data_IF_883316211607
#
_entry.id   IF_883316211607
#
_cell.length_a   1.000
_cell.length_b   1.000
_cell.length_c   1.000
_cell.angle_alpha   90.00
_cell.angle_beta   90.00
_cell.angle_gamma   90.00
#
_symmetry.space_group_name_H-M   'P 1'
#
loop_
_entity.id
_entity.type
_entity.pdbx_description
1 polymer ?
#
# COMPACT_ATOMS: atom_id res chain seq x y z
N UNK A 1 -7.91 14.43 19.96
CA UNK A 1 -7.05 13.75 20.51
C UNK A 1 -6.50 14.28 21.67
N UNK A 2 -6.34 12.69 22.22
CA UNK A 2 -5.86 12.66 23.49
C UNK A 2 -4.19 12.28 23.88
N UNK A 3 -3.32 13.34 24.72
CA UNK A 3 -1.74 13.45 24.81
C UNK A 3 -1.83 12.12 25.82
N UNK A 4 -0.53 11.02 25.51
CA UNK A 4 0.18 10.48 26.77
C UNK A 4 0.96 11.42 27.37
N UNK A 5 1.23 11.71 28.52
CA UNK A 5 2.58 12.54 28.91
C UNK A 5 3.68 11.41 28.72
N UNK A 6 5.09 12.59 28.37
CA UNK A 6 6.75 11.44 28.03
C UNK A 6 6.96 10.85 29.31
N UNK A 7 6.11 11.42 30.46
CA UNK A 7 6.36 10.70 31.75
C UNK A 7 6.34 9.28 32.09
N UNK A 8 5.26 8.88 31.08
CA UNK A 8 4.97 7.60 31.09
C UNK A 8 6.33 6.68 30.73
N UNK A 9 7.48 7.11 30.03
CA UNK A 9 8.90 6.25 30.08
C UNK A 9 9.29 6.65 31.69
N UNK A 10 9.01 7.20 32.67
CA UNK A 10 9.56 6.84 33.65
C UNK A 10 8.57 5.73 34.80
N UNK A 11 7.85 5.21 34.34
CA UNK A 11 6.87 3.98 35.05
C UNK A 11 7.22 3.00 34.58
N UNK A 12 8.14 1.92 35.92
CA UNK A 12 8.57 0.53 35.49
C UNK A 12 7.74 -0.24 35.01
N UNK A 13 9.09 -1.33 34.38
CA UNK A 13 8.75 -2.43 33.23
C UNK A 13 7.94 -3.30 33.91
N UNK A 14 7.53 -4.06 32.81
CA UNK A 14 7.26 -4.17 31.57
C UNK A 14 6.24 -3.60 30.25
N UNK A 15 5.31 -2.91 30.98
CA UNK A 15 3.78 -3.03 30.40
C UNK A 15 3.05 -1.94 31.51
N UNK A 16 2.88 -0.93 30.63
CA UNK A 16 2.21 0.35 30.69
C UNK A 16 0.27 0.17 30.06
N UNK A 17 -0.54 0.20 31.47
CA UNK A 17 -2.16 0.02 30.49
C UNK A 17 -3.03 1.39 31.21
N UNK A 18 -3.45 2.18 29.79
CA UNK A 18 -3.95 3.23 29.93
C UNK A 18 -5.45 3.44 29.61
N UNK A 19 -6.52 3.73 30.18
CA UNK A 19 -8.05 3.63 30.30
C UNK A 19 -8.15 4.65 29.66
N UNK A 20 -9.13 4.83 28.75
CA UNK A 20 -9.97 6.35 28.23
C UNK A 20 -11.72 5.47 28.05
N UNK A 21 -12.04 5.99 28.96
CA UNK A 21 -13.70 6.15 28.93
C UNK A 21 -14.09 7.04 28.23
N UNK A 22 -15.26 6.68 27.32
CA UNK A 22 -15.23 7.29 25.95
C UNK A 22 -16.90 6.90 26.04
N UNK A 23 -18.01 8.18 25.62
CA UNK A 23 -19.42 8.37 25.90
C UNK A 23 -20.19 7.31 24.66
N UNK A 24 -18.88 7.22 23.79
CA UNK A 24 -19.31 6.63 22.12
C UNK A 24 -18.67 5.82 21.54
N UNK A 25 -19.50 4.62 21.04
CA UNK A 25 -18.75 3.56 21.00
C UNK A 25 -17.36 3.64 20.09
N UNK A 26 -16.26 3.30 20.59
CA UNK A 26 -15.20 3.19 19.44
C UNK A 26 -15.24 2.46 18.50
N UNK A 27 -14.91 3.09 17.06
CA UNK A 27 -14.62 2.98 15.88
C UNK A 27 -13.31 2.53 15.14
N UNK A 28 -12.63 3.54 15.46
CA UNK A 28 -11.21 3.75 15.40
C UNK A 28 -10.19 3.95 16.26
N UNK A 29 -9.09 3.38 16.70
CA UNK A 29 -8.19 3.91 17.35
C UNK A 29 -6.63 3.77 16.76
N UNK A 30 -6.22 5.15 16.86
CA UNK A 30 -5.10 5.16 16.20
C UNK A 30 -4.02 5.50 17.35
N UNK A 31 -2.85 4.79 17.34
CA UNK A 31 -1.74 5.17 18.22
C UNK A 31 -0.48 6.33 17.30
N UNK A 32 -0.46 7.21 18.33
CA UNK A 32 0.85 8.06 17.56
C UNK A 32 0.41 8.78 15.84
N UNK A 33 -0.70 9.41 16.09
CA UNK A 33 -1.05 9.78 14.76
C UNK A 33 -0.08 10.93 13.80
N UNK A 34 0.70 11.63 14.94
CA UNK A 34 1.65 12.71 14.80
C UNK A 34 3.21 12.02 14.38
N UNK A 35 3.40 10.80 14.54
CA UNK A 35 5.10 10.63 14.67
C UNK A 35 5.76 11.03 15.89
N UNK A 36 5.00 11.25 16.99
CA UNK A 36 5.55 12.15 17.74
C UNK A 36 7.25 10.58 18.77
N UNK A 37 6.37 9.92 18.47
CA UNK A 37 7.25 8.35 18.93
C UNK A 37 8.28 8.06 17.78
N UNK A 38 9.10 7.32 18.40
CA UNK A 38 10.51 7.14 17.81
C UNK A 38 10.64 5.27 16.92
N UNK A 39 9.16 5.49 16.89
CA UNK A 39 8.90 3.84 16.52
C UNK A 39 9.37 3.28 15.30
N UNK A 40 9.79 2.25 15.39
CA UNK A 40 10.36 1.29 14.02
C UNK A 40 9.22 0.82 13.03
N UNK A 41 7.65 0.15 14.10
CA UNK A 41 6.63 -0.41 12.81
C UNK A 41 5.49 0.70 13.43
N UNK A 42 4.91 1.01 12.40
CA UNK A 42 3.92 1.65 12.13
C UNK A 42 2.20 0.81 12.23
N UNK A 43 2.64 -0.73 11.52
CA UNK A 43 1.56 -1.30 11.56
C UNK A 43 0.44 -1.75 12.20
N UNK A 44 1.03 -2.01 13.41
CA UNK A 44 0.13 -1.82 14.99
C UNK A 44 -0.40 -0.99 15.12
N UNK A 45 -0.05 0.39 14.62
CA UNK A 45 -0.52 1.55 15.56
C UNK A 45 -2.37 2.04 15.25
N UNK A 46 -2.99 1.10 14.58
CA UNK A 46 -4.11 0.95 14.30
C UNK A 46 -5.60 -0.16 14.79
N UNK A 47 -6.22 0.32 15.53
CA UNK A 47 -7.29 -0.66 15.31
C UNK A 47 -8.64 -0.24 14.81
N UNK A 48 -9.22 -1.09 14.45
CA UNK A 48 -9.22 -2.32 13.83
C UNK A 48 -8.13 -2.57 13.07
N UNK A 49 -7.26 -3.44 12.83
CA UNK A 49 -5.67 -3.54 12.09
C UNK A 49 -6.21 -3.52 10.42
N UNK A 50 -5.63 -2.80 9.82
CA UNK A 50 -6.34 -2.61 8.51
C UNK A 50 -5.07 -3.30 7.65
N UNK A 51 -5.15 -4.06 6.34
CA UNK A 51 -4.13 -4.67 5.58
C UNK A 51 -3.65 -3.27 4.87
N UNK A 52 -2.50 -2.71 4.95
CA UNK A 52 -1.52 -1.69 4.25
C UNK A 52 -1.27 -2.85 2.82
N UNK A 53 -0.62 -2.22 1.81
CA UNK A 53 -0.44 -2.93 0.28
C UNK A 53 1.39 -2.47 0.87
N UNK A 54 1.45 -3.51 0.62
CA UNK A 54 3.09 -3.99 0.39
C UNK A 54 3.71 -3.65 -0.58
N UNK A 55 5.07 -3.16 -0.21
CA UNK A 55 5.85 -2.34 -1.20
C UNK A 55 5.81 -2.75 -2.34
N UNK A 56 5.74 -4.24 -2.72
CA UNK A 56 5.42 -4.79 -4.27
C UNK A 56 4.67 -4.47 -4.65
N UNK A 57 3.05 -4.67 -3.69
CA UNK A 57 2.10 -4.33 -4.44
C UNK A 57 1.79 -2.96 -4.76
N UNK A 58 2.21 -2.13 -4.16
CA UNK A 58 2.52 -0.87 -4.40
C UNK A 58 3.40 -0.66 -5.90
N UNK A 59 4.30 -1.17 -6.04
CA UNK A 59 5.19 -1.15 -7.06
C UNK A 59 4.48 -1.84 -8.43
N UNK A 60 3.91 -2.80 -8.37
CA UNK A 60 2.72 -3.61 -9.23
C UNK A 60 1.44 -2.99 -9.75
N UNK A 61 0.61 -1.91 -8.79
CA UNK A 61 0.12 -0.78 -9.17
C UNK A 61 -0.29 0.21 -9.38
N UNK A 62 1.49 1.04 -9.15
CA UNK A 62 1.70 2.20 -9.50
C UNK A 62 2.42 2.32 -10.58
N UNK A 63 1.84 2.05 -11.74
CA UNK A 63 1.90 1.69 -13.63
C UNK A 63 3.51 1.99 -13.89
N UNK A 64 4.41 0.78 -13.10
CA UNK A 64 5.61 0.36 -13.78
C UNK A 64 5.28 -0.35 -14.61
N UNK A 65 3.99 -0.92 -14.99
CA UNK A 65 3.79 -1.64 -16.23
C UNK A 65 3.46 -0.42 -17.21
N UNK A 66 4.24 0.56 -17.34
CA UNK A 66 4.18 1.25 -18.97
C UNK A 66 4.67 0.69 -20.26
N UNK A 67 5.47 -0.54 -19.57
CA UNK A 67 6.12 -0.94 -20.56
C UNK A 67 5.75 -2.42 -20.66
N UNK A 68 4.65 -3.41 -20.25
CA UNK A 68 4.12 -4.48 -20.31
C UNK A 68 2.26 -4.15 -20.40
N UNK A 69 2.26 -3.20 -19.74
CA UNK A 69 0.23 -2.72 -20.20
C UNK A 69 0.19 -1.64 -21.02
N UNK A 70 0.80 -1.55 -22.10
CA UNK A 70 0.43 -1.03 -23.47
C UNK A 70 0.11 -2.13 -24.32
N UNK A 71 -1.15 -2.84 -23.90
CA UNK A 71 -2.14 -3.28 -24.72
C UNK A 71 -1.75 -3.09 -26.46
N UNK A 72 -0.88 -2.17 -27.01
CA UNK A 72 -0.64 -2.19 -28.07
C UNK A 72 0.45 -2.84 -28.76
N UNK A 73 0.38 -3.65 -30.28
CA UNK A 73 1.54 -4.47 -30.18
C UNK A 73 2.61 -3.66 -30.59
N UNK A 74 4.01 -4.54 -30.38
CA UNK A 74 5.08 -3.88 -30.48
C UNK A 74 5.53 -3.42 -31.85
N UNK A 75 6.03 -2.93 -32.41
CA UNK A 75 6.02 -2.12 -34.15
C UNK A 75 6.90 -3.84 -34.62
N UNK A 76 7.07 -4.37 -34.08
CA UNK A 76 7.86 -6.09 -35.09
C UNK A 76 6.60 -6.70 -35.29
N UNK A 77 5.68 -6.82 -34.19
CA UNK A 77 4.67 -7.90 -34.25
C UNK A 77 3.25 -7.43 -35.56
N UNK A 78 3.50 -5.29 -35.53
CA UNK A 78 2.70 -4.75 -36.38
C UNK A 78 3.53 -4.97 -38.15
N UNK A 79 4.35 -4.87 -37.79
CA UNK A 79 4.82 -5.24 -39.16
C UNK A 79 5.08 -6.63 -39.60
N UNK A 80 5.06 -7.61 -39.00
CA UNK A 80 4.48 -9.00 -39.14
C UNK A 80 3.21 -9.42 -39.96
N UNK A 81 2.38 -8.46 -39.14
CA UNK A 81 1.54 -8.45 -39.36
C UNK A 81 0.24 -7.86 -40.93
N UNK A 82 1.03 -6.95 -40.88
CA UNK A 82 0.96 -5.65 -42.28
C UNK A 82 1.89 -6.44 -43.66
N UNK A 83 2.77 -7.55 -43.16
CA UNK A 83 3.81 -8.15 -44.34
C UNK A 83 2.59 -9.44 -44.12
N UNK A 84 2.16 -9.84 -43.69
CA UNK A 84 0.84 -11.31 -43.65
C UNK A 84 -0.29 -10.40 -44.47
N UNK A 85 -0.54 -9.68 -44.30
CA UNK A 85 -1.98 -8.81 -45.27
C UNK A 85 -1.17 -8.65 -46.77
N UNK A 86 -0.33 -8.15 -46.59
CA UNK A 86 0.13 -8.10 -48.23
C UNK A 86 0.61 -8.87 -48.81
N UNK A 87 1.07 -10.23 -48.36
CA UNK A 87 1.33 -11.69 -49.34
C UNK A 87 -0.39 -11.64 -50.13
N UNK A 88 0.22 -11.86 -51.59
CA UNK A 88 -0.72 -12.31 -52.40
C UNK A 88 -1.32 -13.58 -51.99
N UNK A 89 -2.78 -13.83 -51.93
CA UNK A 89 -2.98 -15.07 -51.54
C UNK A 89 -2.99 -15.98 -53.02
N UNK A 90 -1.82 -16.96 -52.93
CA UNK A 90 -1.61 -18.23 -53.52
C UNK A 90 -2.62 -18.64 -54.30
N UNK A 91 -3.70 -17.99 -55.22
CA UNK A 91 -5.10 -18.40 -56.15
C UNK A 91 -3.96 -19.96 -56.32
N UNK A 92 -4.53 -21.37 -56.30
CA UNK A 92 -4.56 -22.45 -56.58
C UNK A 92 -5.08 -22.60 -58.30
#
# INVERSE_FOLDING_TARGET
VRHIPAEIWKMSEPTVTKVFVTDRPATRITLDPYLETADVDMGNNVWPPRPEPTRFEVFQGSGYSRYYSSGGENPMQRAARDAELQAPEEED
#
